data_IF_804626036566
#
_entry.id   IF_804626036566
#
_cell.length_a   1.000
_cell.length_b   1.000
_cell.length_c   1.000
_cell.angle_alpha   90.00
_cell.angle_beta   90.00
_cell.angle_gamma   90.00
#
_symmetry.space_group_name_H-M   'P 1'
#
loop_
_entity.id
_entity.type
_entity.pdbx_description
1 polymer ?
#
# COMPACT_ATOMS: atom_id res chain seq x y z
N UNK A 1 11.79 11.48 -24.96
CA UNK A 1 10.76 10.93 -23.80
C UNK A 1 11.25 9.33 -23.81
N UNK A 2 10.76 8.81 -22.27
CA UNK A 2 11.04 7.34 -22.60
C UNK A 2 10.28 6.67 -23.40
N UNK A 3 8.76 7.31 -24.22
CA UNK A 3 8.43 6.10 -24.48
C UNK A 3 9.32 6.61 -26.00
N UNK A 4 9.88 7.68 -26.39
CA UNK A 4 10.64 7.32 -27.78
C UNK A 4 12.36 6.45 -28.05
N UNK A 5 13.05 6.49 -26.70
CA UNK A 5 13.53 5.55 -26.53
C UNK A 5 13.22 4.13 -26.25
N UNK A 6 11.95 4.05 -25.43
CA UNK A 6 11.50 2.87 -26.15
C UNK A 6 11.10 1.94 -27.24
N UNK A 7 10.81 2.79 -28.21
CA UNK A 7 10.49 2.82 -29.70
C UNK A 7 11.76 2.47 -30.39
N UNK A 8 13.41 3.18 -29.99
CA UNK A 8 14.03 3.09 -30.60
C UNK A 8 14.96 1.19 -30.24
N UNK A 9 14.29 1.13 -29.04
CA UNK A 9 14.63 -0.10 -28.42
C UNK A 9 13.67 -1.19 -28.82
N UNK A 10 13.17 -1.05 -29.63
CA UNK A 10 12.23 -2.35 -30.74
C UNK A 10 11.19 -2.50 -29.37
N UNK A 11 10.63 -1.54 -28.63
CA UNK A 11 9.36 -1.62 -27.90
C UNK A 11 8.35 -0.61 -28.75
N UNK A 12 7.12 -0.90 -28.74
CA UNK A 12 5.95 -0.25 -28.90
C UNK A 12 4.94 0.04 -27.84
N UNK A 13 4.67 1.30 -26.83
CA UNK A 13 3.63 1.68 -26.40
C UNK A 13 2.43 2.28 -26.85
N UNK A 14 1.37 1.41 -26.70
CA UNK A 14 0.14 1.43 -27.05
C UNK A 14 -0.45 3.13 -26.67
N UNK A 15 -0.99 3.87 -28.04
CA UNK A 15 -1.60 5.17 -27.48
C UNK A 15 -2.52 5.44 -26.26
N UNK A 16 -2.86 4.36 -26.21
CA UNK A 16 -4.32 3.83 -25.16
C UNK A 16 -4.25 2.68 -24.78
N UNK A 17 -4.42 2.31 -23.65
CA UNK A 17 -4.37 0.91 -22.85
C UNK A 17 -6.10 0.64 -22.67
N UNK A 18 -6.58 -0.18 -23.07
CA UNK A 18 -8.21 -0.88 -22.78
C UNK A 18 -7.78 -1.43 -21.65
N UNK A 19 -8.71 -0.87 -20.69
CA UNK A 19 -9.23 -1.93 -19.65
C UNK A 19 -9.48 -3.51 -19.79
N UNK A 20 -9.66 -3.79 -20.46
CA UNK A 20 -9.99 -5.39 -20.91
C UNK A 20 -8.96 -6.21 -21.34
N UNK A 21 -8.30 -5.52 -22.11
CA UNK A 21 -6.90 -5.75 -22.34
C UNK A 21 -5.68 -6.14 -21.51
N UNK A 22 -5.97 -5.24 -20.38
CA UNK A 22 -4.54 -5.13 -19.15
C UNK A 22 -6.00 -6.45 -18.19
N UNK A 23 -6.99 -6.43 -18.38
CA UNK A 23 -7.84 -7.46 -17.76
C UNK A 23 -7.36 -8.89 -17.78
N UNK A 24 -6.60 -9.29 -19.43
CA UNK A 24 -6.94 -10.47 -19.49
C UNK A 24 -4.94 -10.82 -19.52
N UNK A 25 -4.09 -9.70 -19.76
CA UNK A 25 -2.69 -9.35 -19.40
C UNK A 25 -2.54 -9.86 -17.71
N UNK A 26 -3.21 -9.40 -16.97
CA UNK A 26 -3.08 -9.78 -14.93
C UNK A 26 -2.90 -12.07 -15.13
N UNK A 27 -4.21 -12.09 -15.86
CA UNK A 27 -3.78 -14.09 -15.71
C UNK A 27 -3.12 -14.07 -16.69
N UNK A 28 -2.47 -13.78 -17.61
CA UNK A 28 -1.31 -14.23 -18.91
C UNK A 28 -0.02 -14.43 -18.00
N UNK A 29 -0.25 -13.36 -17.20
CA UNK A 29 1.72 -13.25 -16.44
C UNK A 29 1.68 -13.80 -15.70
N UNK A 30 0.27 -13.95 -14.49
CA UNK A 30 0.82 -15.01 -13.52
C UNK A 30 0.78 -16.92 -14.05
N UNK A 31 0.17 -16.96 -15.00
CA UNK A 31 0.46 -18.32 -15.85
C UNK A 31 1.85 -18.50 -16.03
N UNK A 32 2.45 -17.20 -16.74
CA UNK A 32 3.77 -17.18 -16.83
C UNK A 32 4.83 -17.23 -16.09
N UNK A 33 4.57 -16.97 -14.62
CA UNK A 33 4.95 -16.92 -13.44
C UNK A 33 4.49 -18.43 -13.07
N UNK A 34 3.71 -18.94 -13.03
CA UNK A 34 3.22 -20.48 -11.95
C UNK A 34 4.19 -21.38 -13.43
N UNK A 35 4.52 -21.29 -14.53
CA UNK A 35 5.04 -22.36 -15.66
C UNK A 35 6.99 -21.97 -15.16
N UNK A 36 7.20 -21.12 -14.51
CA UNK A 36 8.80 -20.80 -14.74
C UNK A 36 8.51 -21.04 -12.64
N UNK A 37 8.05 -21.39 -12.00
CA UNK A 37 7.95 -21.10 -10.48
C UNK A 37 8.88 -21.99 -10.00
N UNK A 38 8.88 -23.29 -10.71
CA UNK A 38 9.58 -24.60 -9.40
C UNK A 38 10.64 -24.84 -10.65
N UNK A 39 11.20 -23.74 -11.31
CA UNK A 39 12.40 -24.28 -12.14
C UNK A 39 13.50 -22.96 -11.01
N UNK A 40 14.68 -23.46 -11.16
CA UNK A 40 15.28 -22.50 -10.63
C UNK A 40 15.78 -21.30 -11.48
N UNK A 41 14.68 -20.13 -11.69
CA UNK A 41 14.54 -19.10 -12.82
C UNK A 41 14.76 -18.18 -12.42
N UNK A 42 14.83 -18.50 -10.67
CA UNK A 42 15.13 -16.62 -9.94
C UNK A 42 17.10 -16.95 -10.58
N UNK A 43 17.31 -18.25 -10.65
CA UNK A 43 18.81 -18.20 -11.01
C UNK A 43 19.07 -17.56 -12.33
N UNK A 44 18.32 -17.35 -13.34
CA UNK A 44 18.24 -16.97 -14.92
C UNK A 44 18.65 -15.76 -14.88
N UNK A 45 19.91 -15.11 -15.42
CA UNK A 45 20.23 -13.71 -15.54
C UNK A 45 19.44 -13.24 -16.97
N UNK A 46 19.29 -11.95 -17.14
CA UNK A 46 18.90 -11.44 -18.01
C UNK A 46 20.50 -11.26 -18.57
N UNK A 47 20.88 -11.61 -19.88
CA UNK A 47 21.82 -11.73 -20.79
C UNK A 47 21.51 -10.59 -21.34
N UNK A 48 20.93 -10.20 -21.83
CA UNK A 48 20.45 -8.88 -23.09
C UNK A 48 20.74 -7.79 -22.43
N UNK A 49 21.53 -7.10 -22.36
CA UNK A 49 21.96 -5.89 -21.83
C UNK A 49 21.11 -4.45 -22.07
N UNK A 50 20.59 -4.16 -23.49
CA UNK A 50 19.32 -3.95 -23.94
C UNK A 50 18.25 -3.95 -23.30
N UNK A 51 17.97 -5.31 -22.91
CA UNK A 51 16.88 -5.37 -22.58
C UNK A 51 16.54 -4.86 -20.49
N UNK A 52 17.54 -5.35 -20.09
CA UNK A 52 17.67 -4.03 -18.70
C UNK A 52 17.44 -3.25 -18.99
N UNK A 53 17.90 -2.19 -20.02
CA UNK A 53 17.41 -0.85 -20.01
C UNK A 53 16.05 -0.76 -20.19
N UNK A 54 15.28 -1.75 -21.30
CA UNK A 54 13.83 -2.09 -21.59
C UNK A 54 13.06 -1.72 -19.96
N UNK A 55 13.69 -2.86 -19.12
CA UNK A 55 13.39 -3.32 -18.16
C UNK A 55 12.84 -1.58 -17.30
N UNK A 56 14.29 -1.00 -17.01
CA UNK A 56 14.57 0.32 -16.22
C UNK A 56 13.19 1.37 -16.98
N UNK A 57 13.43 1.21 -18.24
CA UNK A 57 12.81 2.45 -19.15
C UNK A 57 11.05 2.32 -18.50
N UNK A 58 10.40 1.38 -18.65
CA UNK A 58 9.42 0.68 -18.11
C UNK A 58 9.05 0.93 -16.96
N UNK A 59 9.95 0.84 -15.84
CA UNK A 59 9.77 0.79 -14.78
C UNK A 59 10.02 2.29 -14.08
N UNK A 60 10.51 3.05 -15.26
CA UNK A 60 10.48 5.09 -14.45
C UNK A 60 8.47 5.28 -14.92
N UNK A 61 8.53 4.82 -16.35
CA UNK A 61 7.01 4.77 -16.41
C UNK A 61 6.00 4.47 -15.93
N UNK A 62 6.29 3.45 -15.33
CA UNK A 62 5.31 2.92 -14.53
C UNK A 62 4.58 3.54 -13.09
N UNK A 63 6.24 4.44 -12.60
CA UNK A 63 6.54 5.01 -11.59
C UNK A 63 5.74 6.48 -12.31
N UNK A 64 5.88 7.22 -12.58
CA UNK A 64 5.07 8.22 -13.04
C UNK A 64 3.47 8.46 -13.51
N UNK A 65 2.76 7.05 -14.03
CA UNK A 65 2.17 6.52 -14.28
C UNK A 65 0.96 6.60 -13.10
N UNK A 66 1.80 6.07 -12.09
CA UNK A 66 0.93 5.29 -10.71
C UNK A 66 0.29 6.72 -10.22
N UNK A 67 1.10 8.10 -10.53
CA UNK A 67 0.07 9.14 -10.12
C UNK A 67 -0.23 9.72 -10.84
N UNK A 68 -0.05 10.19 -12.10
CA UNK A 68 -0.88 10.56 -13.25
C UNK A 68 -2.18 9.75 -14.13
N UNK A 69 -2.07 8.78 -13.81
CA UNK A 69 -2.72 7.35 -14.94
C UNK A 69 -3.59 6.75 -14.24
N UNK A 70 -4.42 6.30 -15.07
CA UNK A 70 -5.55 5.31 -14.55
C UNK A 70 -5.07 3.64 -14.22
N UNK A 71 -5.78 3.04 -13.18
CA UNK A 71 -5.05 1.90 -13.15
C UNK A 71 -4.82 1.33 -13.37
N UNK A 72 -5.38 0.83 -14.76
CA UNK A 72 -5.26 -0.11 -15.93
C UNK A 72 -3.71 0.15 -17.04
N UNK A 73 -3.80 1.52 -16.92
CA UNK A 73 -2.52 1.88 -17.14
C UNK A 73 -1.18 1.60 -16.81
N UNK A 74 -1.38 1.74 -15.49
CA UNK A 74 -0.25 1.14 -14.69
C UNK A 74 0.32 -0.46 -14.68
N UNK A 75 -0.96 -1.27 -14.47
CA UNK A 75 -1.15 -2.75 -14.72
C UNK A 75 -0.48 -2.78 -16.06
N UNK A 76 -1.11 -2.78 -17.09
CA UNK A 76 -0.46 -2.97 -18.31
C UNK A 76 0.99 -2.63 -18.18
N UNK A 77 2.05 -1.30 -17.87
CA UNK A 77 3.38 -1.32 -17.88
C UNK A 77 3.79 -2.33 -16.94
N UNK A 78 3.27 -2.46 -15.45
CA UNK A 78 4.29 -3.69 -14.85
C UNK A 78 3.75 -4.99 -15.29
N UNK A 79 2.68 -5.40 -16.00
CA UNK A 79 2.82 -6.63 -16.43
C UNK A 79 3.53 -7.03 -17.81
N UNK A 80 4.29 -6.05 -18.76
CA UNK A 80 4.55 -6.11 -19.44
C UNK A 80 6.14 -6.18 -19.28
N UNK A 81 6.77 -5.80 -18.32
CA UNK A 81 7.72 -5.92 -18.05
C UNK A 81 8.34 -7.16 -16.50
N UNK A 82 6.99 -7.72 -15.75
CA UNK A 82 7.21 -8.53 -15.28
C UNK A 82 7.12 -10.06 -16.49
N UNK A 83 6.28 -9.86 -17.50
CA UNK A 83 6.45 -11.03 -18.44
C UNK A 83 7.60 -11.08 -19.53
N UNK A 84 8.74 -10.08 -19.37
CA UNK A 84 9.86 -9.67 -20.33
C UNK A 84 10.70 -10.39 -18.88
N UNK A 85 10.77 -9.59 -17.68
CA UNK A 85 11.79 -10.59 -16.88
C UNK A 85 11.61 -12.23 -16.91
N UNK A 86 10.21 -12.38 -17.22
CA UNK A 86 9.70 -13.94 -16.93
C UNK A 86 10.25 -15.06 -18.14
N UNK A 87 10.37 -13.89 -19.31
CA UNK A 87 10.64 -14.95 -20.51
C UNK A 87 12.18 -14.90 -20.47
N UNK A 88 12.61 -13.99 -20.61
CA UNK A 88 14.44 -13.51 -20.47
C UNK A 88 15.24 -13.69 -19.23
N UNK A 89 14.72 -14.18 -18.14
CA UNK A 89 15.88 -13.93 -17.30
C UNK A 89 15.72 -12.88 -16.25
N UNK A 90 15.82 -12.99 -14.80
CA UNK A 90 15.79 -11.36 -13.74
C UNK A 90 17.14 -10.74 -14.18
N UNK A 91 16.89 -9.50 -13.78
CA UNK A 91 17.89 -8.83 -13.31
C UNK A 91 17.76 -7.66 -11.92
N UNK A 92 18.73 -6.86 -12.00
CA UNK A 92 18.75 -5.87 -10.64
C UNK A 92 17.36 -5.23 -10.52
N UNK A 93 16.36 -4.91 -11.63
CA UNK A 93 15.04 -4.01 -11.51
C UNK A 93 13.83 -5.15 -11.17
N UNK A 94 14.20 -6.66 -11.50
CA UNK A 94 12.72 -7.31 -11.39
C UNK A 94 12.33 -7.39 -9.83
N UNK A 95 13.58 -6.99 -8.76
CA UNK A 95 12.87 -7.22 -7.50
C UNK A 95 11.26 -6.15 -7.07
N UNK A 96 11.45 -4.74 -7.67
CA UNK A 96 10.86 -3.48 -8.24
C UNK A 96 9.38 -3.80 -8.09
N UNK A 97 9.99 -4.68 -9.93
CA UNK A 97 8.61 -4.98 -10.44
C UNK A 97 7.56 -5.97 -10.31
N UNK A 98 8.24 -6.43 -9.57
CA UNK A 98 7.69 -7.92 -8.78
C UNK A 98 6.54 -7.65 -7.70
N UNK A 99 6.89 -6.83 -6.63
CA UNK A 99 6.63 -6.33 -5.54
C UNK A 99 5.42 -5.44 -6.27
N UNK A 100 5.36 -4.67 -7.05
CA UNK A 100 4.48 -3.87 -7.72
C UNK A 100 3.37 -4.74 -8.36
N UNK A 101 3.68 -5.58 -9.17
CA UNK A 101 2.72 -6.61 -9.83
C UNK A 101 1.70 -7.46 -8.70
N UNK A 102 2.90 -7.87 -7.56
CA UNK A 102 1.69 -8.10 -6.34
C UNK A 102 1.03 -7.51 -5.64
N UNK A 103 1.21 -6.23 -5.66
CA UNK A 103 -0.01 -5.27 -5.32
C UNK A 103 -0.94 -5.08 -6.21
N UNK A 104 -0.91 -5.31 -7.48
CA UNK A 104 -1.53 -5.22 -8.22
C UNK A 104 -2.59 -6.36 -7.95
N UNK A 105 -2.34 -7.51 -8.17
CA UNK A 105 -2.61 -9.00 -7.78
C UNK A 105 -3.74 -8.53 -6.34
N UNK A 106 -2.75 -8.03 -5.51
CA UNK A 106 -3.87 -7.98 -4.43
C UNK A 106 -4.99 -7.07 -4.54
N UNK A 107 -4.69 -6.01 -5.22
CA UNK A 107 -5.77 -4.98 -5.45
C UNK A 107 -7.24 -5.70 -5.96
N UNK A 108 -6.72 -6.91 -7.01
CA UNK A 108 -7.89 -7.66 -7.32
C UNK A 108 -8.96 -8.38 -6.51
N UNK A 109 -8.16 -8.90 -5.12
CA UNK A 109 -8.91 -9.77 -4.40
C UNK A 109 -8.56 -10.84 -4.68
N UNK A 110 -8.33 -11.11 -5.99
CA UNK A 110 -7.82 -12.77 -6.74
C UNK A 110 -6.18 -12.89 -6.35
N UNK A 111 -6.32 -14.64 -6.36
CA UNK A 111 -4.90 -14.89 -5.84
C UNK A 111 -4.06 -14.76 -4.95
N UNK A 112 -4.00 -14.08 -3.65
CA UNK A 112 -3.82 -13.40 -2.39
C UNK A 112 -2.43 -14.56 -2.04
N UNK A 113 -2.05 -15.56 -2.31
CA UNK A 113 -1.14 -16.64 -2.05
C UNK A 113 -0.36 -16.54 -3.09
N UNK A 114 -0.34 -16.13 -4.20
CA UNK A 114 0.47 -15.92 -5.84
C UNK A 114 1.01 -14.27 -4.97
N UNK A 115 0.33 -13.36 -4.91
CA UNK A 115 0.89 -12.03 -5.11
C UNK A 115 1.78 -11.86 -3.87
N UNK A 116 1.93 -12.79 -2.52
CA UNK A 116 2.44 -13.15 -1.39
C UNK A 116 3.87 -13.75 -1.59
N UNK A 117 3.65 -14.57 -2.72
CA UNK A 117 4.96 -15.48 -3.31
C UNK A 117 5.69 -14.90 -4.32
N UNK A 118 4.93 -14.47 -5.36
CA UNK A 118 5.87 -13.22 -5.92
C UNK A 118 6.32 -12.18 -5.14
N UNK A 119 5.93 -11.47 -3.82
CA UNK A 119 6.69 -10.82 -3.46
C UNK A 119 7.39 -10.66 -2.61
N UNK A 120 7.92 -12.54 -2.10
CA UNK A 120 8.79 -13.16 -1.30
C UNK A 120 9.82 -13.34 -2.25
N UNK A 121 9.62 -13.29 -3.41
CA UNK A 121 10.73 -13.97 -4.63
C UNK A 121 11.36 -12.67 -4.56
N UNK A 122 10.52 -11.47 -5.14
CA UNK A 122 11.04 -10.02 -5.06
C UNK A 122 12.24 -9.46 -3.60
N UNK A 123 11.61 -10.01 -2.54
CA UNK A 123 12.85 -9.70 -1.47
C UNK A 123 14.26 -11.00 -1.66
N UNK A 124 13.91 -12.06 -2.11
CA UNK A 124 14.24 -13.32 -1.63
C UNK A 124 16.10 -12.63 -3.30
N UNK A 125 15.34 -11.94 -4.58
CA UNK A 125 16.24 -11.49 -5.66
C UNK A 125 16.91 -9.72 -5.63
N UNK A 126 16.29 -9.56 -4.43
CA UNK A 126 17.03 -8.12 -3.81
C UNK A 126 18.16 -8.36 -3.02
N UNK A 127 17.95 -9.32 -2.29
CA UNK A 127 19.87 -10.21 -1.58
C UNK A 127 20.44 -10.94 -2.47
N UNK A 128 19.94 -11.25 -3.36
CA UNK A 128 20.65 -12.10 -4.68
C UNK A 128 21.69 -10.59 -5.10
N UNK A 129 20.85 -9.58 -5.93
CA UNK A 129 21.56 -8.57 -6.27
C UNK A 129 22.50 -7.81 -5.71
N UNK A 130 22.18 -7.85 -4.13
CA UNK A 130 23.27 -7.14 -2.96
C UNK A 130 22.59 -5.59 -3.42
N UNK A 131 20.98 -5.41 -3.59
CA UNK A 131 20.68 -3.90 -3.79
C UNK A 131 20.09 -3.13 -2.26
N UNK A 132 21.23 -2.89 -2.15
CA UNK A 132 21.28 -2.37 -0.66
C UNK A 132 20.58 -0.71 -0.88
N UNK A 133 20.67 -0.02 -1.78
CA UNK A 133 20.56 1.50 -2.19
C UNK A 133 19.15 1.33 -2.07
N UNK A 134 18.85 0.26 -2.50
CA UNK A 134 17.08 0.30 -2.93
C UNK A 134 15.94 -0.62 -1.75
N UNK A 135 16.85 -0.97 -1.09
CA UNK A 135 16.47 -1.87 0.24
C UNK A 135 14.94 -1.29 1.00
N UNK A 136 14.93 0.42 1.01
CA UNK A 136 14.49 0.67 1.34
C UNK A 136 12.94 0.87 0.57
N UNK A 137 13.34 1.21 -0.57
CA UNK A 137 11.91 1.10 -1.67
C UNK A 137 11.30 -0.16 -1.64
N UNK A 138 12.14 -1.03 -1.71
CA UNK A 138 11.73 -2.45 -1.70
C UNK A 138 11.02 -2.80 -0.68
N UNK A 139 11.34 -2.49 0.99
CA UNK A 139 11.00 -2.71 1.71
C UNK A 139 9.51 -2.01 2.11
N UNK A 140 9.47 -1.09 1.53
CA UNK A 140 8.34 0.03 1.75
C UNK A 140 7.01 -0.28 0.57
N UNK A 141 7.89 -1.19 -0.57
CA UNK A 141 6.77 -1.39 -1.11
C UNK A 141 6.20 -2.40 -0.92
N UNK A 142 7.08 -3.96 -0.52
CA UNK A 142 6.77 -5.22 0.31
C UNK A 142 5.59 -4.95 1.14
N UNK A 143 5.98 -3.69 2.11
CA UNK A 143 4.85 -3.76 3.30
C UNK A 143 3.66 -3.37 2.90
N UNK A 144 3.48 -2.01 1.80
CA UNK A 144 2.03 -1.90 1.04
C UNK A 144 1.25 -2.56 0.27
N UNK A 145 2.28 -3.75 -0.37
CA UNK A 145 1.80 -4.84 -1.15
C UNK A 145 1.13 -5.84 -0.43
N UNK A 146 1.83 -6.61 0.21
CA UNK A 146 1.40 -7.80 1.23
C UNK A 146 1.83 -7.86 2.76
N UNK A 147 2.22 -6.33 3.21
CA UNK A 147 3.09 -6.29 4.91
C UNK A 147 1.32 -6.60 5.48
N UNK A 148 0.64 -6.13 5.41
CA UNK A 148 -0.55 -6.07 5.98
C UNK A 148 -1.26 -7.39 6.25
N UNK A 149 -0.94 -8.44 5.44
CA UNK A 149 -1.40 -10.04 5.89
C UNK A 149 -0.21 -10.24 6.92
N UNK A 150 1.14 -9.39 7.29
CA UNK A 150 1.84 -9.80 8.18
C UNK A 150 1.85 -8.91 9.67
N UNK A 151 2.10 -9.19 10.63
CA UNK A 151 1.75 -8.57 11.79
C UNK A 151 1.85 -6.88 11.78
N UNK A 152 1.63 -6.03 12.44
CA UNK A 152 1.59 -4.74 12.10
C UNK A 152 2.59 -3.99 12.89
N UNK A 153 3.32 -4.92 14.29
CA UNK A 153 4.45 -4.65 14.62
C UNK A 153 5.60 -4.80 14.40
N UNK A 154 5.55 -6.16 13.47
CA UNK A 154 7.08 -6.70 12.51
C UNK A 154 7.27 -5.78 11.03
N UNK A 155 5.82 -4.80 10.67
CA UNK A 155 5.72 -3.81 9.83
C UNK A 155 6.75 -2.37 10.36
N UNK A 156 6.21 -2.22 11.38
CA UNK A 156 6.91 -0.64 12.42
C UNK A 156 8.52 -0.89 12.19
N UNK A 157 8.38 -2.35 12.58
CA UNK A 157 10.18 -2.35 13.27
C UNK A 157 11.16 -2.00 11.56
N UNK A 158 10.65 -2.93 10.24
CA UNK A 158 10.77 -2.70 9.18
C UNK A 158 10.79 -1.48 8.83
N UNK A 159 9.97 -0.36 8.43
CA UNK A 159 9.33 0.47 8.63
C UNK A 159 10.52 1.66 8.94
N UNK A 160 11.17 1.45 10.20
CA UNK A 160 12.05 2.17 10.93
C UNK A 160 13.51 2.05 10.23
N UNK A 161 13.36 0.89 10.15
CA UNK A 161 15.03 0.36 9.68
C UNK A 161 14.95 1.61 7.71
N UNK A 162 14.13 1.13 7.20
CA UNK A 162 13.47 1.98 5.65
C UNK A 162 13.57 3.13 6.16
N UNK A 163 13.13 4.06 6.83
CA UNK A 163 13.13 5.51 6.83
C UNK A 163 14.45 5.79 7.36
N UNK A 164 14.82 4.70 8.14
CA UNK A 164 16.67 5.40 8.45
C UNK A 164 17.60 5.35 7.23
N UNK A 165 17.19 3.86 6.59
CA UNK A 165 18.00 4.13 5.26
C UNK A 165 17.86 4.77 4.34
N UNK A 166 16.52 4.87 4.16
CA UNK A 166 16.47 6.41 2.56
C UNK A 166 17.05 7.22 3.16
N UNK A 167 16.76 7.78 4.00
CA UNK A 167 17.35 9.57 4.65
C UNK A 167 19.14 9.29 4.38
N UNK A 168 19.50 7.85 4.71
CA UNK A 168 20.92 8.06 4.72
C UNK A 168 21.35 7.94 3.46
N UNK A 169 20.44 7.28 2.52
CA UNK A 169 20.96 7.08 1.10
C UNK A 169 20.38 8.17 0.36
N UNK A 170 20.33 9.56 0.74
CA UNK A 170 19.47 10.89 0.21
C UNK A 170 18.06 10.66 -0.62
N UNK A 171 17.44 9.15 -0.30
CA UNK A 171 16.05 9.24 -0.74
C UNK A 171 15.20 9.12 0.50
N UNK A 172 15.14 10.74 0.52
CA UNK A 172 13.86 11.43 1.29
C UNK A 172 12.64 11.11 1.12
N UNK A 173 12.25 10.84 0.13
CA UNK A 173 10.64 10.93 -0.18
C UNK A 173 10.66 10.06 0.01
N UNK A 174 10.88 8.12 -0.16
CA UNK A 174 11.01 7.05 0.08
C UNK A 174 10.88 6.82 1.89
N UNK A 175 12.12 7.85 2.44
CA UNK A 175 12.00 8.00 3.96
C UNK A 175 10.41 8.03 4.00
N UNK A 176 10.27 9.60 3.97
CA UNK A 176 8.97 10.29 4.12
C UNK A 176 7.78 9.40 4.71
N UNK A 177 7.71 8.43 3.04
CA UNK A 177 6.37 7.30 3.11
C UNK A 177 6.89 6.51 4.06
N UNK A 178 7.73 6.08 4.39
CA UNK A 178 8.17 4.85 5.69
C UNK A 178 7.61 5.49 6.87
N UNK A 179 7.80 6.87 6.94
CA UNK A 179 7.09 7.52 8.23
C UNK A 179 5.73 7.44 7.66
N UNK A 180 5.11 7.53 7.13
CA UNK A 180 4.28 8.24 7.36
C UNK A 180 3.26 6.86 7.37
N UNK A 181 4.05 5.56 6.39
CA UNK A 181 3.33 4.67 7.02
C UNK A 181 3.82 3.61 8.60
N UNK A 182 4.67 3.82 8.86
CA UNK A 182 5.19 3.73 10.36
C UNK A 182 4.20 3.72 11.41
N UNK A 183 3.66 5.67 11.50
CA UNK A 183 2.68 6.06 12.17
C UNK A 183 1.31 5.45 11.93
N UNK A 184 0.70 5.53 10.94
CA UNK A 184 -0.52 4.41 10.55
C UNK A 184 -0.37 2.85 11.36
N UNK A 185 0.91 2.55 11.20
CA UNK A 185 0.85 1.19 11.89
C UNK A 185 0.78 1.28 13.26
N UNK A 186 1.81 2.32 14.12
CA UNK A 186 1.80 2.43 15.11
C UNK A 186 0.20 2.85 15.60
N UNK A 187 -0.57 3.58 15.23
CA UNK A 187 -1.87 3.77 15.23
C UNK A 187 -2.67 2.48 15.34
N UNK A 188 -2.57 1.80 14.43
CA UNK A 188 -3.45 0.46 14.60
C UNK A 188 -2.75 -0.51 15.43
N UNK A 189 -1.64 -0.91 15.36
CA UNK A 189 -1.28 -2.18 16.47
C UNK A 189 -1.54 -1.70 18.25
N UNK A 190 -1.30 0.01 18.33
CA UNK A 190 -1.33 -0.02 19.57
C UNK A 190 -0.13 0.16 19.97
N UNK A 191 0.43 -0.13 19.71
CA UNK A 191 2.10 -0.89 20.07
C UNK A 191 2.91 0.54 21.07
N UNK A 192 2.67 2.04 20.88
CA UNK A 192 3.31 2.98 20.69
C UNK A 192 1.98 3.92 21.60
N UNK A 193 2.40 4.79 23.12
CA UNK A 193 2.03 5.12 23.83
C UNK A 193 1.64 6.71 22.89
N UNK A 194 0.29 7.28 22.84
CA UNK A 194 0.15 8.65 22.12
C UNK A 194 0.65 9.58 22.30
N UNK A 195 1.68 10.13 23.62
CA UNK A 195 1.83 10.85 23.89
C UNK A 195 3.39 10.68 23.04
N UNK A 196 4.15 9.65 23.07
CA UNK A 196 5.47 8.96 22.18
C UNK A 196 5.65 9.54 21.08
N UNK A 197 4.50 8.68 20.41
CA UNK A 197 3.64 8.28 19.23
C UNK A 197 3.67 10.13 18.53
N UNK A 198 2.95 11.01 19.25
CA UNK A 198 2.18 12.65 18.86
C UNK A 198 4.28 12.88 18.95
N UNK A 199 5.24 12.56 19.71
CA UNK A 199 6.54 12.89 19.65
C UNK A 199 7.20 12.61 18.29
N UNK A 200 7.03 11.69 18.03
CA UNK A 200 7.14 11.25 16.58
C UNK A 200 7.26 11.72 15.27
N UNK A 201 5.93 12.00 15.47
CA UNK A 201 4.82 12.25 14.18
C UNK A 201 5.43 14.41 14.35
N UNK A 202 5.30 15.14 15.67
CA UNK A 202 6.31 16.40 15.35
C UNK A 202 7.38 16.51 15.04
N UNK A 203 7.95 15.10 15.20
CA UNK A 203 9.61 15.09 14.60
C UNK A 203 9.85 14.80 13.15
N UNK A 204 8.90 13.83 12.55
CA UNK A 204 9.00 13.82 11.39
C UNK A 204 8.54 14.97 10.81
N UNK A 205 7.26 15.94 11.00
CA UNK A 205 6.76 17.33 10.25
C UNK A 205 7.86 18.03 10.64
N UNK A 206 8.73 18.28 11.24
CA UNK A 206 9.97 19.52 11.61
C UNK A 206 10.81 18.92 10.44
N UNK A 207 11.13 17.62 10.26
CA UNK A 207 12.14 17.44 9.40
C UNK A 207 11.54 17.82 7.84
N UNK A 208 10.03 17.71 7.45
CA UNK A 208 9.50 17.86 6.23
C UNK A 208 9.45 19.57 6.28
N UNK A 209 10.07 20.36 6.96
CA UNK A 209 10.17 21.74 6.98
C UNK A 209 11.54 21.42 5.66
N UNK A 210 12.63 20.58 5.95
CA UNK A 210 13.99 20.68 5.40
C UNK A 210 13.19 20.11 3.71
N UNK A 211 13.04 19.15 3.93
CA UNK A 211 12.46 18.39 2.38
C UNK A 211 11.46 18.61 1.82
N UNK A 212 10.55 19.16 2.75
CA UNK A 212 9.27 19.56 1.49
C UNK A 212 8.53 19.27 0.85
N UNK A 213 8.66 17.74 1.72
CA UNK A 213 7.25 16.88 0.81
C UNK A 213 5.85 16.88 1.30
N UNK A 214 5.08 17.67 0.10
CA UNK A 214 3.71 18.28 0.74
C UNK A 214 2.51 17.52 0.97
N UNK A 215 3.46 15.82 -0.08
CA UNK A 215 2.16 14.79 -0.10
C UNK A 215 2.39 14.12 1.40
N UNK A 216 3.37 13.72 2.12
CA UNK A 216 3.69 13.22 3.44
C UNK A 216 3.39 14.02 5.14
N UNK A 217 3.36 15.47 4.33
CA UNK A 217 3.27 16.34 5.32
C UNK A 217 1.78 16.18 5.51
N UNK A 218 0.84 16.12 4.30
CA UNK A 218 -0.61 16.10 4.58
C UNK A 218 -1.18 14.73 4.99
N UNK A 219 -0.04 13.54 5.36
CA UNK A 219 -0.12 12.61 5.77
C UNK A 219 -0.27 12.70 7.52
N UNK A 220 0.88 13.04 7.49
CA UNK A 220 1.12 12.79 9.30
C UNK A 220 0.28 13.95 9.69
N UNK A 221 0.37 14.98 9.13
CA UNK A 221 -1.07 15.87 9.65
C UNK A 221 -2.46 15.51 10.14
N UNK A 222 -2.73 15.26 8.99
CA UNK A 222 -4.06 13.67 9.57
C UNK A 222 -3.77 12.67 10.86
N UNK A 223 -2.68 12.27 10.86
CA UNK A 223 -2.44 11.00 11.78
C UNK A 223 -1.98 12.14 13.08
N UNK A 224 -1.65 12.95 12.87
CA UNK A 224 -1.26 14.14 14.55
C UNK A 224 -2.60 14.37 15.36
N UNK A 225 -3.09 15.14 13.79
CA UNK A 225 -4.76 15.43 14.32
C UNK A 225 -5.80 14.14 14.92
N UNK A 226 -5.35 12.76 14.32
CA UNK A 226 -6.00 11.82 15.20
C UNK A 226 -5.48 11.46 16.31
N UNK A 227 -3.87 11.05 16.84
CA UNK A 227 -3.51 11.21 17.86
C UNK A 227 -3.88 12.31 19.40
N UNK A 228 -3.76 13.10 18.39
CA UNK A 228 -4.28 14.56 19.64
C UNK A 228 -5.75 14.51 19.54
N UNK A 229 -6.45 14.11 19.02
CA UNK A 229 -8.11 13.72 19.52
C UNK A 229 -8.31 12.75 20.45
N UNK A 230 -7.50 11.42 20.02
CA UNK A 230 -7.65 10.62 20.99
C UNK A 230 -6.67 10.74 22.48
N UNK A 231 -5.65 11.80 22.47
CA UNK A 231 -5.04 11.96 23.90
C UNK A 231 -6.06 12.63 25.08
N UNK A 232 -6.84 14.21 23.93
CA UNK A 232 -7.44 15.00 24.95
C UNK A 232 -8.64 15.67 23.95
N UNK A 233 -9.00 15.35 23.24
CA UNK A 233 -9.94 15.79 22.45
C UNK A 233 -9.50 16.86 21.87
N UNK A 234 -8.07 16.77 21.25
CA UNK A 234 -7.36 18.02 20.68
C UNK A 234 -7.31 19.34 21.69
N UNK A 235 -7.66 19.86 23.04
CA UNK A 235 -8.03 20.57 23.89
C UNK A 235 -6.15 21.04 23.52
N UNK A 236 -5.15 20.28 24.46
CA UNK A 236 -3.98 20.91 24.67
C UNK A 236 -2.66 20.38 23.48
N UNK A 237 -3.28 19.22 22.78
CA UNK A 237 -2.15 18.81 22.01
C UNK A 237 -2.38 19.03 20.35
N UNK A 238 -4.26 20.15 19.92
CA UNK A 238 -3.83 20.50 18.46
C UNK A 238 -2.73 21.37 18.04
N UNK A 239 -2.35 21.66 17.04
CA UNK A 239 -1.83 22.90 16.06
C UNK A 239 -2.34 23.51 15.19
N UNK A 240 -2.11 24.51 15.14
CA UNK A 240 -3.07 25.46 13.98
C UNK A 240 -2.99 24.85 12.49
N UNK A 241 -1.73 23.99 12.24
CA UNK A 241 -1.54 23.74 10.76
C UNK A 241 -2.18 22.10 10.70
N UNK A 242 -3.61 22.77 9.82
CA UNK A 242 -4.43 21.50 9.40
C UNK A 242 -4.37 21.05 7.85
N UNK A 243 -4.60 19.96 7.66
CA UNK A 243 -4.39 18.86 6.84
C UNK A 243 -5.55 19.82 5.45
N UNK A 244 -4.87 20.13 4.58
CA UNK A 244 -5.74 20.28 3.03
C UNK A 244 -6.15 18.85 2.70
N UNK A 245 -7.44 18.99 2.61
CA UNK A 245 -8.09 17.40 2.18
C UNK A 245 -8.12 17.94 0.25
N UNK A 246 -7.83 19.26 -0.15
CA UNK A 246 -7.96 19.38 -1.68
C UNK A 246 -9.54 18.96 -2.11
N UNK A 247 -9.92 18.75 -3.59
CA UNK A 247 -11.20 18.38 -4.12
C UNK A 247 -11.80 17.01 -2.99
N UNK A 248 -12.52 17.01 -2.76
CA UNK A 248 -13.45 15.54 -2.16
C UNK A 248 -13.62 14.86 -2.99
N UNK A 249 -14.27 15.60 -4.26
CA UNK A 249 -14.92 15.00 -5.17
C UNK A 249 -13.75 14.44 -6.34
N UNK A 250 -12.76 14.67 -6.48
CA UNK A 250 -11.79 14.50 -7.37
C UNK A 250 -10.97 12.84 -7.17
N UNK A 251 -11.70 11.83 -8.02
CA UNK A 251 -11.08 10.86 -7.96
C UNK A 251 -9.70 10.08 -7.71
N UNK A 252 -8.90 10.93 -8.27
CA UNK A 252 -7.17 11.16 -8.43
C UNK A 252 -7.11 11.24 -6.64
N UNK A 253 -7.79 12.30 -5.59
CA UNK A 253 -7.19 12.11 -4.35
C UNK A 253 -7.29 11.22 -3.46
N UNK A 254 -6.10 10.40 -3.68
CA UNK A 254 -5.97 9.48 -2.84
C UNK A 254 -6.00 9.29 -1.14
N UNK A 255 -5.77 10.98 -1.07
CA UNK A 255 -5.54 11.20 0.34
C UNK A 255 -7.15 11.01 1.05
N UNK A 256 -8.07 10.58 0.74
CA UNK A 256 -9.69 10.61 1.18
C UNK A 256 -9.74 9.29 1.66
N UNK A 257 -8.79 8.33 1.11
CA UNK A 257 -9.09 6.79 1.89
C UNK A 257 -8.47 7.01 3.11
N UNK A 258 -7.05 7.65 3.04
CA UNK A 258 -6.99 7.71 4.46
C UNK A 258 -7.62 9.00 5.85
N UNK A 259 -8.13 9.57 4.65
CA UNK A 259 -8.90 10.55 5.97
C UNK A 259 -10.49 9.74 5.87
N UNK A 260 -11.15 9.00 5.40
CA UNK A 260 -12.04 8.39 5.93
C UNK A 260 -11.62 7.41 7.04
N UNK A 261 -10.83 6.76 6.98
CA UNK A 261 -10.10 5.60 7.55
C UNK A 261 -9.87 6.11 9.30
N UNK A 262 -9.22 7.19 9.63
CA UNK A 262 -8.93 8.09 10.34
C UNK A 262 -10.07 8.73 11.08
N UNK A 263 -10.79 9.04 10.33
CA UNK A 263 -12.35 9.47 11.00
C UNK A 263 -13.09 8.36 11.35
N UNK A 264 -13.19 7.08 10.54
CA UNK A 264 -13.82 6.19 11.77
C UNK A 264 -12.86 5.95 12.90
N UNK A 265 -11.81 5.78 12.92
CA UNK A 265 -10.80 4.99 13.81
C UNK A 265 -11.41 6.85 15.18
N UNK A 266 -11.28 8.04 15.46
CA UNK A 266 -11.18 9.05 15.72
C UNK A 266 -12.76 8.40 16.61
N UNK A 267 -13.78 8.87 15.90
CA UNK A 267 -15.37 8.35 16.14
C UNK A 267 -15.16 7.07 16.92
N UNK A 268 -14.95 5.97 16.56
CA UNK A 268 -15.27 4.90 17.49
C UNK A 268 -14.57 4.69 18.68
N UNK A 269 -13.05 5.34 18.85
CA UNK A 269 -12.27 5.29 19.89
C UNK A 269 -13.04 5.94 20.97
N UNK A 270 -13.39 7.49 20.38
CA UNK A 270 -14.28 8.44 21.11
C UNK A 270 -15.41 8.28 21.81
N UNK A 271 -16.27 6.80 21.44
CA UNK A 271 -17.80 6.64 21.43
C UNK A 271 -18.51 6.97 20.92
N UNK A 272 -18.34 7.99 19.33
CA UNK A 272 -18.98 8.46 18.34
C UNK A 272 -19.75 7.71 17.33
N UNK A 273 -20.14 6.45 18.40
CA UNK A 273 -21.00 5.63 17.60
C UNK A 273 -21.37 5.88 15.68
N UNK A 274 -22.73 6.83 15.96
CA UNK A 274 -23.58 7.17 14.54
C UNK A 274 -22.02 7.90 14.03
N UNK A 275 -21.66 8.87 14.41
CA UNK A 275 -20.33 9.32 13.30
C UNK A 275 -19.53 8.77 12.46
N UNK A 276 -19.14 7.15 13.46
CA UNK A 276 -18.08 6.21 12.93
C UNK A 276 -19.17 6.16 11.59
N UNK A 277 -19.83 4.95 12.07
CA UNK A 277 -21.21 4.46 10.85
C UNK A 277 -21.19 5.91 9.36
N UNK A 278 -21.60 6.80 9.81
CA UNK A 278 -21.36 7.83 8.96
C UNK A 278 -20.17 7.75 7.40
N UNK A 279 -19.01 7.92 8.72
CA UNK A 279 -17.88 8.19 8.15
C UNK A 279 -17.11 6.38 7.04
N UNK A 280 -17.75 5.46 7.74
CA UNK A 280 -17.71 4.41 7.18
C UNK A 280 -18.26 3.84 6.28
N UNK A 281 -19.69 4.34 5.64
CA UNK A 281 -20.15 4.26 4.43
C UNK A 281 -20.09 5.25 3.27
N UNK A 282 -19.50 6.41 3.82
CA UNK A 282 -18.51 7.41 2.97
C UNK A 282 -17.09 6.72 1.74
N UNK A 283 -16.64 5.91 2.90
CA UNK A 283 -15.27 5.24 2.99
C UNK A 283 -16.15 3.60 1.93
N UNK A 284 -16.89 3.34 2.50
CA UNK A 284 -17.51 2.15 1.40
C UNK A 284 -17.75 2.44 0.07
N UNK A 285 -18.57 3.40 0.16
CA UNK A 285 -18.76 3.96 -1.35
C UNK A 285 -18.02 4.62 -2.29
N UNK A 286 -16.87 5.05 -1.92
CA UNK A 286 -15.53 5.52 -2.50
C UNK A 286 -13.88 4.50 -2.44
N UNK A 287 -13.76 3.90 -1.53
CA UNK A 287 -12.72 3.43 -1.25
C UNK A 287 -13.04 1.63 -2.06
N UNK A 288 -12.44 1.11 -2.97
CA UNK A 288 -12.57 -0.02 -3.56
C UNK A 288 -12.85 -1.37 -2.92
N UNK A 289 -13.03 -2.43 -3.36
CA UNK A 289 -12.60 -3.27 -2.22
C UNK A 289 -11.43 -4.00 -2.36
N UNK A 290 -11.19 -4.61 -1.10
CA UNK A 290 -9.39 -4.98 -1.42
C UNK A 290 -8.63 -4.20 -1.28
N UNK A 291 -8.85 -2.71 -1.07
CA UNK A 291 -7.69 -1.89 -0.33
C UNK A 291 -7.54 -2.12 1.12
N UNK A 292 -6.40 -1.70 1.78
CA UNK A 292 -5.98 -2.17 2.92
C UNK A 292 -7.01 -1.57 4.09
N UNK A 293 -7.08 -0.05 3.62
CA UNK A 293 -7.92 1.11 4.35
C UNK A 293 -9.58 0.44 4.09
N UNK A 294 -10.21 -0.80 3.12
CA UNK A 294 -11.47 -0.50 3.76
C UNK A 294 -11.80 -1.69 4.69
N UNK A 295 -10.57 -2.46 4.62
CA UNK A 295 -10.38 -3.49 5.51
C UNK A 295 -10.79 -3.05 7.05
N UNK A 296 -9.57 -2.35 7.12
CA UNK A 296 -9.46 -1.12 8.66
C UNK A 296 -10.92 -0.58 9.04
N UNK A 297 -11.49 0.07 7.92
CA UNK A 297 -13.01 0.95 7.82
C UNK A 297 -13.96 -0.04 8.07
N UNK A 298 -13.87 -1.58 7.29
CA UNK A 298 -14.91 -2.97 7.75
C UNK A 298 -14.65 -3.31 9.25
N UNK A 299 -13.69 -3.52 9.54
CA UNK A 299 -13.42 -3.81 11.18
C UNK A 299 -14.20 -3.14 12.42
N UNK A 300 -13.59 -1.85 12.40
CA UNK A 300 -14.53 -0.18 13.22
C UNK A 300 -15.70 -0.51 13.14
N UNK A 301 -16.39 -0.21 11.89
CA UNK A 301 -17.24 0.13 11.76
C UNK A 301 -18.31 -1.51 11.87
N UNK A 302 -17.77 -3.16 12.21
CA UNK A 302 -18.75 -3.87 12.27
C UNK A 302 -18.48 -3.87 14.11
N UNK A 303 -17.38 -3.32 14.66
CA UNK A 303 -17.29 -3.13 16.48
C UNK A 303 -18.26 -2.41 16.51
N UNK A 304 -18.64 -1.14 15.90
CA UNK A 304 -19.36 0.10 16.17
C UNK A 304 -20.79 -0.43 16.20
N UNK A 305 -21.22 -1.05 15.06
CA UNK A 305 -22.26 -2.12 15.00
C UNK A 305 -22.89 -2.91 16.27
N UNK A 306 -21.50 -4.02 16.86
CA UNK A 306 -21.29 -4.47 18.30
C UNK A 306 -21.93 -4.15 19.22
N UNK A 307 -21.20 -2.76 19.38
CA UNK A 307 -21.74 -1.78 20.43
C UNK A 307 -23.00 -1.47 20.80
N UNK A 308 -23.54 -1.17 19.27
CA UNK A 308 -25.00 -0.96 19.66
C UNK A 308 -26.18 -1.67 19.91
N UNK A 309 -25.81 -3.16 19.54
CA UNK A 309 -26.35 -4.47 19.38
C UNK A 309 -26.65 -4.60 20.89
N UNK A 310 -25.52 -4.31 21.73
CA UNK A 310 -25.42 -4.20 23.23
C UNK A 310 -26.29 -3.16 23.89
N UNK A 311 -26.70 -2.44 23.32
CA UNK A 311 -27.97 -1.34 23.77
C UNK A 311 -29.29 -1.58 23.57
N UNK A 312 -28.89 -2.08 21.86
CA UNK A 312 -30.43 -2.14 21.52
C UNK A 312 -30.54 -3.05 20.93
N UNK A 313 -31.40 -4.47 20.46
CA UNK A 313 -31.40 -5.72 20.14
C UNK A 313 -32.65 -5.61 18.70
N UNK A 314 -31.31 -5.38 17.41
CA UNK A 314 -31.77 -4.84 15.98
C UNK A 314 -31.36 -6.14 15.14
N UNK A 315 -32.27 -6.70 14.72
CA UNK A 315 -32.13 -8.06 13.66
C UNK A 315 -31.15 -7.59 12.70
N UNK A 316 -31.71 -6.52 11.68
CA UNK A 316 -30.69 -5.85 10.47
C UNK A 316 -29.35 -5.70 10.56
N UNK A 317 -29.24 -5.17 12.51
CA UNK A 317 -28.01 -4.79 12.06
C UNK A 317 -27.06 -6.10 12.66
N UNK A 318 -27.90 -7.23 13.34
CA UNK A 318 -27.05 -8.23 13.32
C UNK A 318 -26.72 -9.17 12.32
N UNK A 319 -27.48 -9.11 10.98
CA UNK A 319 -27.48 -9.72 9.80
C UNK A 319 -25.73 -8.90 9.46
N UNK A 320 -25.76 -7.70 9.53
CA UNK A 320 -24.98 -6.74 9.37
C UNK A 320 -23.87 -7.32 9.74
N UNK A 321 -23.82 -7.75 10.92
CA UNK A 321 -22.62 -7.98 12.09
C UNK A 321 -21.87 -8.99 11.34
N UNK A 322 -22.68 -10.15 10.73
CA UNK A 322 -22.30 -11.47 10.39
C UNK A 322 -21.95 -11.38 9.05
N UNK A 323 -22.13 -10.46 8.13
CA UNK A 323 -21.64 -10.32 7.21
C UNK A 323 -20.19 -9.41 7.08
N UNK A 324 -19.94 -8.98 8.20
CA UNK A 324 -18.49 -8.53 8.67
C UNK A 324 -17.77 -9.53 9.11
N UNK A 325 -18.08 -10.00 10.43
CA UNK A 325 -17.43 -11.15 10.48
C UNK A 325 -16.94 -12.15 9.89
N UNK A 326 -17.97 -12.92 8.55
CA UNK A 326 -17.73 -13.99 7.59
C UNK A 326 -16.13 -12.73 6.97
N UNK A 327 -16.81 -11.75 6.24
CA UNK A 327 -15.67 -11.04 5.54
C UNK A 327 -14.34 -11.14 6.21
N UNK A 328 -14.05 -10.60 7.63
CA UNK A 328 -13.07 -11.10 8.34
C UNK A 328 -12.94 -12.10 8.32
N UNK A 329 -13.17 -13.17 8.59
CA UNK A 329 -12.31 -14.68 8.25
C UNK A 329 -12.06 -15.04 7.06
N UNK A 330 -12.32 -14.66 5.91
CA UNK A 330 -11.64 -14.45 4.84
C UNK A 330 -10.56 -13.86 4.48
N UNK A 331 -10.71 -12.87 5.50
CA UNK A 331 -8.68 -12.48 5.64
C UNK A 331 -8.32 -12.95 6.18
N UNK A 332 -8.25 -13.06 7.33
CA UNK A 332 -7.79 -14.26 8.60
C UNK A 332 -7.33 -15.71 7.75
N UNK A 333 -7.83 -16.38 7.06
CA UNK A 333 -7.54 -16.75 6.45
C UNK A 333 -6.44 -17.05 5.37
N UNK A 334 -6.27 -16.04 5.11
CA UNK A 334 -4.89 -15.16 3.80
C UNK A 334 -4.08 -14.93 4.65
N UNK A 335 -3.89 -14.59 6.13
CA UNK A 335 -3.16 -14.34 6.97
C UNK A 335 -2.70 -15.79 7.61
N UNK A 336 -3.30 -16.44 7.94
CA UNK A 336 -2.94 -17.36 8.78
C UNK A 336 -1.91 -18.86 7.93
N UNK A 337 -2.51 -18.87 6.73
CA UNK A 337 -1.71 -19.44 5.68
C UNK A 337 -0.25 -19.01 5.75
N UNK A 338 0.12 -17.62 6.06
CA UNK A 338 1.36 -17.55 6.27
C UNK A 338 2.51 -17.55 7.85
N UNK A 339 1.49 -18.23 8.92
CA UNK A 339 2.28 -18.29 10.30
C UNK A 339 2.64 -19.55 10.32
N UNK A 340 2.23 -21.06 9.58
CA UNK A 340 2.65 -22.23 9.09
C UNK A 340 3.78 -22.71 8.77
N UNK A 341 4.44 -21.88 7.66
CA UNK A 341 5.54 -22.22 7.15
C UNK A 341 6.24 -21.02 7.57
#
# INVERSE_FOLDING_TARGET
TCSSILTQLGETIPDSVDPEVVGAMIPETLRKYDEVYCDDWLGKKTEDYTLRYVIRFYLQMSQAAFFSKAPHIVAYFFCKVAQLSLENGVCQHTPLVFLQLSSIIMRSGNNIACAHRIAKDAVALSERFNLSDQMAQLSFLFTNAVGHLEWFHAGVQRLRVCFDSALSSGNAEIGFFCAVQLVNYSILSGEKELTSLLKDIDYYLHLLETYKSEISKKYLLSYRETVSMLIDKGEATSIEAKEYLGDANDPGNKFMDTYYCQQVLRNFWLGYGERCRHFAQKGFARIPQGKYFFHIIKFYYGLSLLEMLKKKLNYVRFKEVEEIIESMKVAVKHADSNIRN
#
